data_IF_072745200987
#
_entry.id   IF_072745200987
#
_cell.length_a   1.000
_cell.length_b   1.000
_cell.length_c   1.000
_cell.angle_alpha   90.00
_cell.angle_beta   90.00
_cell.angle_gamma   90.00
#
_symmetry.space_group_name_H-M   'P 1'
#
loop_
_entity.id
_entity.type
_entity.pdbx_description
1 polymer ?
#
# COMPACT_ATOMS: atom_id res chain seq x y z
N UNK A 1 12.91 15.93 -6.78
CA UNK A 1 12.81 16.95 -7.88
C UNK A 1 13.17 16.21 -9.23
N UNK A 2 11.93 16.49 -9.98
CA UNK A 2 11.77 15.46 -11.13
C UNK A 2 11.92 16.28 -12.36
N UNK A 3 12.67 15.93 -13.35
CA UNK A 3 12.70 17.33 -14.32
C UNK A 3 12.82 16.56 -15.83
N UNK A 4 11.66 16.96 -16.71
CA UNK A 4 11.31 15.98 -17.68
C UNK A 4 12.03 17.34 -18.88
N UNK A 5 12.25 16.97 -19.93
CA UNK A 5 13.22 18.17 -20.84
C UNK A 5 12.89 17.20 -21.93
N UNK A 6 11.76 17.87 -23.08
CA UNK A 6 11.42 17.55 -24.33
C UNK A 6 11.86 18.78 -25.10
N UNK A 7 12.68 17.71 -26.20
CA UNK A 7 13.48 18.74 -27.67
C UNK A 7 13.05 18.37 -28.90
N UNK A 8 13.13 19.68 -29.61
CA UNK A 8 12.57 19.92 -30.69
C UNK A 8 13.68 20.39 -31.03
N UNK A 9 13.79 20.41 -32.87
CA UNK A 9 14.60 21.74 -33.55
C UNK A 9 14.62 23.33 -33.46
N UNK A 10 12.93 23.31 -32.53
CA UNK A 10 12.95 25.19 -31.90
C UNK A 10 13.78 25.16 -30.70
N UNK A 11 13.58 24.18 -30.25
CA UNK A 11 14.83 24.07 -28.96
C UNK A 11 13.96 23.45 -27.61
N UNK A 12 14.65 23.41 -26.89
CA UNK A 12 14.13 22.86 -25.25
C UNK A 12 12.85 23.73 -24.06
N UNK A 13 11.98 22.89 -24.19
CA UNK A 13 11.09 23.14 -22.70
C UNK A 13 11.56 21.63 -22.15
N UNK A 14 11.33 22.50 -20.51
CA UNK A 14 11.50 21.66 -19.54
C UNK A 14 10.43 22.02 -18.39
N UNK A 15 9.79 20.79 -17.79
CA UNK A 15 8.77 21.16 -16.43
C UNK A 15 9.12 20.16 -15.70
N UNK A 16 9.30 20.74 -14.08
CA UNK A 16 9.51 20.15 -13.16
C UNK A 16 8.61 20.02 -12.06
N UNK A 17 8.58 18.66 -11.35
CA UNK A 17 7.60 18.18 -10.71
C UNK A 17 7.91 17.56 -9.51
N UNK A 18 7.48 18.16 -8.31
CA UNK A 18 7.92 17.37 -7.32
C UNK A 18 6.87 15.84 -6.77
N UNK A 19 8.26 15.05 -6.54
CA UNK A 19 7.85 14.07 -6.08
C UNK A 19 8.03 13.69 -5.24
N UNK A 20 6.48 13.67 -4.33
CA UNK A 20 6.10 13.28 -3.02
C UNK A 20 5.92 12.03 -2.81
N UNK A 21 7.05 10.93 -3.49
CA UNK A 21 7.00 9.72 -3.33
C UNK A 21 7.58 9.36 -1.73
N UNK A 22 6.86 9.47 -1.02
CA UNK A 22 6.82 8.40 -0.18
C UNK A 22 5.39 8.09 0.13
N UNK A 23 5.07 7.56 -0.59
CA UNK A 23 3.80 6.47 -0.40
C UNK A 23 3.94 5.35 -0.14
N UNK A 24 2.84 4.78 1.39
CA UNK A 24 2.62 3.61 1.32
C UNK A 24 2.02 2.55 0.51
N UNK A 25 2.54 1.30 0.43
CA UNK A 25 2.40 0.56 -0.45
C UNK A 25 2.05 -0.77 0.31
N UNK A 26 0.40 -1.51 0.32
CA UNK A 26 0.16 -3.04 0.24
C UNK A 26 0.39 -3.62 -0.82
N UNK A 27 1.43 -4.69 -0.04
CA UNK A 27 1.69 -5.92 -1.29
C UNK A 27 0.86 -7.14 -0.52
N UNK A 28 -0.07 -7.85 -1.60
CA UNK A 28 -0.27 -9.05 -1.26
C UNK A 28 0.06 -10.54 -1.64
N UNK A 29 0.59 -11.25 -0.20
CA UNK A 29 0.94 -12.57 -0.96
C UNK A 29 -0.29 -13.79 -0.38
N UNK A 30 0.06 -15.23 -1.45
CA UNK A 30 0.85 -15.46 -2.68
C UNK A 30 0.55 -14.18 -3.70
N UNK A 31 -0.95 -13.94 -3.87
CA UNK A 31 -1.27 -13.40 -5.02
C UNK A 31 -2.72 -12.36 -4.50
N UNK A 32 -3.05 -11.13 -5.49
CA UNK A 32 -4.21 -10.65 -5.01
C UNK A 32 -5.43 -11.29 -5.13
N UNK A 33 -5.83 -12.62 -6.08
CA UNK A 33 -6.69 -13.30 -5.71
C UNK A 33 -6.43 -15.32 -5.05
N UNK A 34 -6.72 -15.00 -3.77
CA UNK A 34 -6.85 -16.32 -3.35
C UNK A 34 -8.11 -17.07 -3.11
N UNK A 35 -7.89 -18.38 -3.15
CA UNK A 35 -8.83 -19.42 -2.82
C UNK A 35 -9.58 -19.65 -1.43
N UNK A 36 -10.63 -20.06 -1.41
CA UNK A 36 -11.21 -19.99 -0.02
C UNK A 36 -10.65 -20.92 1.16
N UNK A 37 -10.30 -20.85 2.11
CA UNK A 37 -9.42 -21.71 2.92
C UNK A 37 -7.85 -21.44 2.69
N UNK A 38 -7.16 -20.89 1.80
CA UNK A 38 -6.22 -20.40 2.01
C UNK A 38 -5.71 -19.50 2.56
N UNK A 39 -4.22 -19.27 2.97
CA UNK A 39 -3.22 -18.21 3.87
C UNK A 39 -2.86 -17.19 2.86
N UNK A 40 -4.10 -15.88 3.53
CA UNK A 40 -3.41 -14.58 2.65
C UNK A 40 -2.46 -14.07 3.56
N UNK A 41 -1.11 -13.02 3.07
CA UNK A 41 -1.05 -11.79 4.10
C UNK A 41 -0.69 -10.79 2.97
N UNK A 42 -1.03 -9.75 3.98
CA UNK A 42 -1.15 -8.61 3.78
C UNK A 42 0.09 -7.32 4.49
N UNK A 43 1.10 -6.93 3.68
CA UNK A 43 2.19 -6.19 4.18
C UNK A 43 2.19 -5.05 3.56
N UNK A 44 2.20 -4.02 4.51
CA UNK A 44 2.24 -2.15 4.08
C UNK A 44 3.67 -2.33 4.48
N UNK A 45 4.49 -1.65 2.91
CA UNK A 45 5.81 -1.43 2.96
C UNK A 45 6.00 0.14 2.89
N UNK A 46 6.98 1.00 3.09
CA UNK A 46 7.24 2.59 3.23
C UNK A 46 8.47 2.83 2.45
N UNK A 47 8.00 3.60 1.25
CA UNK A 47 9.13 3.96 0.44
C UNK A 47 10.13 4.83 1.51
N UNK A 48 11.39 4.14 1.37
CA UNK A 48 13.00 4.71 2.02
C UNK A 48 12.91 4.15 3.45
N UNK A 49 12.25 3.26 3.87
CA UNK A 49 13.07 2.04 4.95
C UNK A 49 12.25 2.54 6.12
N UNK A 50 12.13 1.66 7.19
CA UNK A 50 11.05 1.83 8.17
C UNK A 50 11.62 1.91 9.56
N UNK A 51 12.91 3.25 9.44
CA UNK A 51 13.54 3.14 10.77
C UNK A 51 12.96 4.04 11.91
N UNK A 52 11.86 4.85 11.60
CA UNK A 52 10.79 5.45 13.02
C UNK A 52 9.71 5.28 12.46
N UNK A 53 8.93 4.28 12.28
CA UNK A 53 7.79 3.58 12.35
C UNK A 53 7.20 3.53 13.71
N UNK A 54 6.01 4.64 14.05
CA UNK A 54 5.59 4.48 15.48
C UNK A 54 4.27 3.63 15.44
N UNK A 55 3.64 3.74 14.32
CA UNK A 55 2.26 2.51 14.10
C UNK A 55 1.66 2.43 12.55
N UNK A 56 0.90 1.31 12.47
CA UNK A 56 0.67 0.81 10.86
C UNK A 56 -1.16 0.61 11.90
N UNK A 57 -2.01 1.52 10.59
CA UNK A 57 -3.19 1.56 10.71
C UNK A 57 -3.70 1.15 9.51
N UNK A 58 -4.76 -0.30 9.74
CA UNK A 58 -5.23 -1.32 8.60
C UNK A 58 -7.05 -0.68 8.52
N UNK A 59 -7.29 -0.80 7.51
CA UNK A 59 -8.89 -0.56 7.09
C UNK A 59 -9.15 -1.48 5.89
N UNK A 60 -10.23 -1.73 5.57
CA UNK A 60 -11.11 -2.80 5.11
C UNK A 60 -12.51 -1.77 4.35
N UNK A 61 -12.11 -1.18 3.08
CA UNK A 61 -13.33 -0.64 2.61
C UNK A 61 -13.53 0.35 3.37
N UNK A 62 -12.23 1.30 3.48
CA UNK A 62 -12.24 2.24 4.33
C UNK A 62 -12.81 2.28 5.81
N UNK A 63 -12.89 0.91 6.06
CA UNK A 63 -13.28 0.62 7.16
C UNK A 63 -12.45 0.35 8.57
N UNK A 64 -12.04 1.19 9.40
CA UNK A 64 -10.83 0.33 10.71
C UNK A 64 -10.88 -0.96 11.12
N UNK A 65 -9.92 -1.13 10.92
CA UNK A 65 -9.44 -2.77 11.83
C UNK A 65 -8.70 -2.75 12.57
N UNK A 66 -7.54 -2.15 12.84
CA UNK A 66 -6.98 -1.92 14.02
C UNK A 66 -5.58 -1.26 13.61
N UNK A 67 -4.92 -0.52 14.92
CA UNK A 67 -3.76 0.47 14.76
C UNK A 67 -2.54 -1.04 15.59
N UNK A 68 -1.27 -0.76 14.95
CA UNK A 68 -0.58 -1.46 15.74
C UNK A 68 0.88 -1.51 15.27
N UNK A 69 2.05 -2.56 15.57
CA UNK A 69 3.50 -2.28 15.28
C UNK A 69 3.37 -3.00 14.21
N UNK A 70 2.63 -4.03 13.99
CA UNK A 70 2.70 -4.98 12.61
C UNK A 70 2.50 -4.02 11.60
N UNK A 71 3.20 -4.39 10.53
CA UNK A 71 3.38 -4.27 8.66
C UNK A 71 2.24 -5.24 8.29
N UNK A 72 2.27 -5.88 9.16
CA UNK A 72 1.54 -7.52 8.24
C UNK A 72 0.27 -7.78 8.98
N UNK A 73 -0.90 -7.78 8.27
CA UNK A 73 -2.04 -8.54 8.44
C UNK A 73 -1.93 -9.69 8.03
N UNK A 74 -2.45 -10.61 8.70
CA UNK A 74 -2.27 -12.16 8.23
C UNK A 74 -3.47 -13.41 8.22
N UNK A 75 -4.04 -13.49 7.87
CA UNK A 75 -5.79 -14.35 7.36
C UNK A 75 -5.44 -15.97 6.93
N UNK A 76 -5.52 -16.32 8.42
CA UNK A 76 -5.48 -18.36 8.10
C UNK A 76 -6.54 -18.81 7.71
N UNK A 77 -6.53 -19.06 6.39
CA UNK A 77 -7.96 -19.97 5.91
C UNK A 77 -9.03 -18.58 5.21
N UNK A 78 -8.83 -17.80 4.59
CA UNK A 78 -9.14 -16.63 3.72
C UNK A 78 -10.92 -17.36 3.76
N UNK A 79 -11.58 -16.33 3.79
CA UNK A 79 -13.13 -16.53 3.14
C UNK A 79 -13.92 -15.83 3.29
N UNK A 80 -15.39 -15.78 1.91
CA UNK A 80 -15.42 -14.45 1.08
C UNK A 80 -15.85 -13.50 2.07
N UNK A 81 -16.00 -13.28 3.17
CA UNK A 81 -16.24 -12.21 3.75
C UNK A 81 -14.76 -11.20 4.25
N UNK A 82 -13.60 -12.07 4.03
CA UNK A 82 -12.41 -11.43 3.86
C UNK A 82 -11.86 -10.60 2.64
N UNK A 83 -13.03 -10.84 1.34
CA UNK A 83 -12.50 -10.10 0.13
C UNK A 83 -13.32 -8.56 0.60
N UNK A 84 -11.87 -7.56 0.25
CA UNK A 84 -12.15 -6.28 -0.24
C UNK A 84 -11.30 -5.56 -0.52
N UNK A 85 -11.41 -3.64 -0.31
CA UNK A 85 -10.01 -2.98 -0.53
C UNK A 85 -9.70 -2.84 0.66
N UNK A 86 -8.15 -3.15 1.02
CA UNK A 86 -7.31 -2.77 2.46
C UNK A 86 -6.04 -1.91 1.95
N UNK A 87 -6.34 -0.98 2.62
CA UNK A 87 -5.58 0.53 2.69
C UNK A 87 -4.92 0.18 4.18
N UNK A 88 -3.25 0.58 4.21
CA UNK A 88 -2.77 1.05 4.97
C UNK A 88 -2.31 2.64 5.51
N UNK A 89 -2.38 3.22 6.70
CA UNK A 89 -1.67 3.63 6.69
C UNK A 89 -0.46 3.67 8.08
N UNK A 90 0.45 4.78 7.70
CA UNK A 90 2.06 4.50 8.36
C UNK A 90 2.05 5.64 9.27
N UNK A 91 2.47 6.01 10.31
CA UNK A 91 2.72 6.61 11.34
C UNK A 91 4.50 7.00 11.68
N UNK A 92 4.63 7.87 11.33
CA UNK A 92 6.07 8.21 11.92
C UNK A 92 5.99 9.33 12.00
N UNK A 93 7.25 10.16 12.96
CA UNK A 93 7.01 11.04 13.69
C UNK A 93 7.01 12.70 12.91
N UNK A 94 8.00 12.22 11.68
CA UNK A 94 8.03 13.08 10.42
C UNK A 94 6.42 13.02 9.83
N UNK A 95 5.87 12.64 9.45
CA UNK A 95 4.67 12.54 9.01
C UNK A 95 3.74 11.21 8.87
N UNK A 96 2.22 11.45 8.19
CA UNK A 96 1.55 10.53 8.23
C UNK A 96 1.55 9.77 6.72
N UNK A 97 1.73 8.54 6.40
CA UNK A 97 1.92 8.14 4.73
C UNK A 97 0.81 6.90 4.65
N UNK A 98 -0.34 7.28 3.77
CA UNK A 98 -1.34 6.65 3.42
C UNK A 98 -1.04 5.73 2.15
N UNK A 99 -1.15 4.34 2.23
CA UNK A 99 -1.12 3.38 0.83
C UNK A 99 -2.40 3.85 0.03
N UNK A 100 -1.88 3.44 -1.03
CA UNK A 100 -3.24 3.27 -2.13
C UNK A 100 -3.77 1.84 -1.83
N UNK A 101 -4.94 2.33 -1.89
CA UNK A 101 -5.79 0.47 -1.61
C UNK A 101 -5.17 -0.13 -2.78
N UNK A 102 -5.30 -1.80 -2.34
CA UNK A 102 -5.12 -2.73 -2.67
C UNK A 102 -6.51 -3.97 -2.38
N UNK A 103 -7.15 -4.37 -3.43
CA UNK A 103 -7.94 -5.28 -3.69
C UNK A 103 -7.21 -6.80 -3.01
N UNK A 104 -7.76 -7.57 -2.25
CA UNK A 104 -8.02 -8.94 -2.01
C UNK A 104 -9.51 -9.39 -2.68
N UNK A 105 -8.67 -10.23 -3.53
CA UNK A 105 -10.35 -11.37 -3.96
C UNK A 105 -10.45 -12.55 -3.63
N UNK A 106 -11.32 -13.33 -2.53
CA UNK A 106 -11.54 -14.79 -2.51
C UNK A 106 -12.13 -15.10 -3.18
N UNK A 107 -11.77 -16.32 -4.15
CA UNK A 107 -12.52 -17.35 -5.24
C UNK A 107 -13.02 -18.10 -4.56
N UNK A 108 -14.45 -18.51 -4.62
CA UNK A 108 -15.18 -19.50 -4.35
C UNK A 108 -14.14 -20.76 -5.13
N UNK A 109 -14.13 -21.94 -4.44
CA UNK A 109 -13.90 -23.84 -5.00
C UNK A 109 -15.11 -23.95 -5.95
#
# INVERSE_FOLDING_TARGET
EYRCVATNAHGNASATGNFSGGAARVWIWPSPDVQEGDNATLTCAVAGGDQDVLSYTWYRNQVWLGTGSSQNLTFPGVTASDAGSYQCSVRTPARNHSATPATLNVLCE
#
